data_IF_159429739671
#
_entry.id   IF_159429739671
#
_cell.length_a   1.000
_cell.length_b   1.000
_cell.length_c   1.000
_cell.angle_alpha   90.00
_cell.angle_beta   90.00
_cell.angle_gamma   90.00
#
_symmetry.space_group_name_H-M   'P 1'
#
loop_
_entity.id
_entity.type
_entity.pdbx_description
1 polymer ?
#
# COMPACT_ATOMS: atom_id res chain seq x y z
N UNK A 1 -20.17 7.71 -0.08
CA UNK A 1 -19.80 7.66 1.26
C UNK A 1 -19.76 9.03 1.68
N UNK A 2 -19.88 9.13 2.79
CA UNK A 2 -20.05 10.82 3.41
C UNK A 2 -19.92 10.97 4.78
N UNK A 3 -19.01 11.75 5.31
CA UNK A 3 -18.92 11.69 6.27
C UNK A 3 -19.70 12.96 7.07
N UNK A 4 -20.24 11.97 8.30
CA UNK A 4 -21.34 12.81 9.51
C UNK A 4 -20.69 13.73 10.04
N UNK A 5 -21.39 14.74 10.66
CA UNK A 5 -21.22 16.18 11.81
C UNK A 5 -20.11 15.42 13.01
N UNK A 6 -20.07 14.42 13.13
CA UNK A 6 -19.02 13.91 14.27
C UNK A 6 -18.37 13.00 13.64
N UNK A 7 -17.62 13.26 12.29
CA UNK A 7 -16.93 12.28 11.55
C UNK A 7 -16.87 11.01 11.47
N UNK A 8 -18.24 10.67 11.93
CA UNK A 8 -18.17 9.11 11.25
C UNK A 8 -18.32 9.04 9.34
N UNK A 9 -17.94 7.80 9.17
CA UNK A 9 -17.91 7.53 7.99
C UNK A 9 -19.23 6.71 7.42
N UNK A 10 -20.16 7.46 6.73
CA UNK A 10 -21.51 6.85 5.97
C UNK A 10 -21.62 5.83 5.13
N UNK A 11 -21.32 4.72 4.73
CA UNK A 11 -21.98 4.08 3.25
C UNK A 11 -22.96 4.25 3.00
N UNK A 12 -23.57 5.11 1.96
CA UNK A 12 -25.02 5.99 1.44
C UNK A 12 -25.30 4.47 0.75
N UNK A 13 -26.81 4.15 0.69
CA UNK A 13 -27.47 2.87 -0.16
C UNK A 13 -27.14 1.80 0.49
N UNK A 14 -26.26 2.08 2.03
CA UNK A 14 -25.96 0.27 2.45
C UNK A 14 -27.42 -0.22 2.90
N UNK A 15 -27.53 -1.47 2.24
CA UNK A 15 -28.65 -2.51 2.48
C UNK A 15 -28.44 -3.39 3.89
N UNK A 16 -29.07 -2.85 5.34
CA UNK A 16 -29.19 -3.26 6.62
C UNK A 16 -30.33 -4.07 6.56
N UNK A 17 -29.95 -5.70 6.99
CA UNK A 17 -30.89 -6.84 7.25
C UNK A 17 -31.26 -7.06 8.66
N UNK A 18 -32.14 -7.02 9.25
CA UNK A 18 -31.97 -7.48 10.81
C UNK A 18 -32.35 -9.33 11.02
N UNK A 19 -31.06 -9.87 11.46
CA UNK A 19 -31.44 -11.00 12.03
C UNK A 19 -31.61 -11.70 13.63
N UNK A 20 -32.10 -12.62 13.45
CA UNK A 20 -32.48 -12.75 14.94
C UNK A 20 -31.88 -14.19 15.13
N UNK A 21 -31.17 -14.91 14.32
CA UNK A 21 -30.79 -16.45 14.07
C UNK A 21 -29.59 -16.55 13.60
N UNK A 22 -28.72 -17.59 13.98
CA UNK A 22 -27.08 -18.00 13.49
C UNK A 22 -27.79 -18.30 11.73
N UNK A 23 -28.78 -19.52 11.58
CA UNK A 23 -28.87 -19.53 10.42
C UNK A 23 -29.40 -18.11 8.84
N UNK A 24 -30.51 -17.85 9.22
CA UNK A 24 -29.99 -16.51 7.94
C UNK A 24 -29.26 -15.60 8.62
N UNK A 25 -28.32 -15.49 9.32
CA UNK A 25 -27.13 -14.89 9.00
C UNK A 25 -26.09 -15.74 8.28
N UNK A 26 -26.21 -16.72 8.50
CA UNK A 26 -24.71 -17.44 7.58
C UNK A 26 -25.73 -17.81 6.44
N UNK A 27 -26.80 -17.64 5.78
CA UNK A 27 -27.55 -17.29 4.65
C UNK A 27 -26.85 -16.12 3.74
N UNK A 28 -26.89 -14.92 4.53
CA UNK A 28 -26.59 -13.93 4.02
C UNK A 28 -25.30 -13.71 3.64
N UNK A 29 -24.34 -14.09 4.62
CA UNK A 29 -23.03 -14.29 4.38
C UNK A 29 -22.73 -14.92 3.02
N UNK A 30 -23.15 -16.10 2.76
CA UNK A 30 -23.04 -17.14 1.88
C UNK A 30 -23.88 -16.42 0.56
N UNK A 31 -24.62 -15.92 0.58
CA UNK A 31 -25.11 -15.17 -0.84
C UNK A 31 -24.48 -13.95 -1.03
N UNK A 32 -23.73 -13.74 0.19
CA UNK A 32 -23.04 -12.47 -0.16
C UNK A 32 -21.20 -12.40 -0.98
N UNK A 33 -21.08 -14.08 -0.37
CA UNK A 33 -19.99 -14.68 -0.50
C UNK A 33 -19.70 -15.01 -2.33
N UNK A 34 -21.61 -15.58 -2.60
CA UNK A 34 -21.63 -15.85 -3.99
C UNK A 34 -21.89 -15.10 -5.36
N UNK A 35 -22.01 -13.52 -4.29
CA UNK A 35 -22.11 -12.33 -5.60
C UNK A 35 -20.80 -11.55 -5.48
N UNK A 36 -19.94 -11.77 -4.66
CA UNK A 36 -18.42 -11.61 -4.76
C UNK A 36 -18.20 -11.43 -5.89
N UNK A 37 -17.64 -10.42 -6.55
CA UNK A 37 -17.27 -10.32 -8.17
C UNK A 37 -15.61 -11.15 -7.49
N UNK A 38 -15.43 -12.09 -8.35
CA UNK A 38 -14.11 -13.31 -8.10
C UNK A 38 -13.77 -13.76 -9.91
N UNK A 39 -12.56 -13.33 -9.83
CA UNK A 39 -11.70 -13.52 -11.67
C UNK A 39 -11.07 -14.45 -11.56
N UNK A 40 -10.94 -14.84 -12.76
CA UNK A 40 -10.26 -16.21 -12.77
C UNK A 40 -8.42 -15.03 -12.80
N UNK A 41 -7.41 -16.31 -12.43
CA UNK A 41 -6.29 -15.29 -12.15
C UNK A 41 -5.40 -16.62 -13.07
N UNK A 42 -4.26 -16.71 -13.75
CA UNK A 42 -3.82 -17.64 -14.46
C UNK A 42 -2.90 -18.60 -12.82
N UNK A 43 -2.62 -17.96 -11.80
CA UNK A 43 -2.08 -18.76 -10.89
C UNK A 43 -3.69 -19.10 -9.64
N UNK A 44 -4.75 -18.69 -9.78
CA UNK A 44 -5.86 -19.25 -8.96
C UNK A 44 -7.14 -18.65 -9.83
N UNK A 45 -7.89 -19.57 -10.00
CA UNK A 45 -8.91 -19.35 -11.04
C UNK A 45 -10.31 -18.92 -10.20
N UNK A 46 -10.35 -19.06 -8.14
CA UNK A 46 -10.74 -18.13 -7.65
C UNK A 46 -10.19 -17.37 -6.93
N UNK A 47 -9.15 -16.40 -7.57
CA UNK A 47 -8.87 -14.99 -6.99
C UNK A 47 -9.88 -14.04 -6.43
N UNK A 48 -10.05 -13.75 -5.40
CA UNK A 48 -10.55 -12.39 -4.83
C UNK A 48 -10.07 -11.46 -5.42
N UNK A 49 -10.92 -10.29 -6.49
CA UNK A 49 -10.27 -9.60 -6.98
C UNK A 49 -11.69 -7.80 -5.99
N UNK A 50 -11.55 -8.24 -5.10
CA UNK A 50 -12.30 -7.46 -4.43
C UNK A 50 -12.31 -7.36 -2.82
N UNK A 51 -12.47 -6.64 -1.95
CA UNK A 51 -12.72 -6.34 -0.55
C UNK A 51 -13.56 -6.88 -0.29
N UNK A 52 -13.85 -7.85 0.71
CA UNK A 52 -15.15 -8.28 1.68
C UNK A 52 -15.25 -7.45 2.80
N UNK A 53 -16.31 -6.95 3.29
CA UNK A 53 -16.61 -6.32 4.37
C UNK A 53 -18.05 -6.53 5.05
N UNK A 54 -17.70 -7.07 5.74
CA UNK A 54 -19.18 -8.49 6.53
C UNK A 54 -19.43 -6.88 7.65
N UNK A 55 -20.65 -6.62 8.10
CA UNK A 55 -20.50 -5.86 9.50
C UNK A 55 -22.01 -6.32 10.04
N UNK A 56 -21.38 -6.65 11.26
CA UNK A 56 -22.64 -7.34 12.14
C UNK A 56 -22.77 -5.95 13.35
N UNK A 57 -24.24 -5.48 12.92
CA UNK A 57 -24.37 -4.34 14.59
C UNK A 57 -25.24 -4.70 15.58
N UNK A 58 -24.80 -4.47 16.46
CA UNK A 58 -25.64 -4.95 18.00
C UNK A 58 -26.46 -3.69 17.86
N UNK A 59 -27.74 -3.16 18.07
CA UNK A 59 -28.73 -2.28 18.40
C UNK A 59 -29.29 -2.24 19.52
N UNK A 60 -29.56 -1.24 20.20
CA UNK A 60 -30.40 -1.63 21.74
C UNK A 60 -31.40 -0.37 21.36
N UNK A 61 -32.73 -0.85 21.64
CA UNK A 61 -33.52 -0.10 21.78
C UNK A 61 -33.83 1.20 23.07
N UNK A 62 -33.75 2.23 23.31
CA UNK A 62 -33.86 2.96 24.70
C UNK A 62 -35.20 3.28 24.34
N UNK A 63 -35.28 2.69 25.78
CA UNK A 63 -37.45 3.17 25.81
C UNK A 63 -37.65 4.79 26.79
N UNK A 64 -36.76 5.40 26.79
CA UNK A 64 -36.44 6.18 27.97
C UNK A 64 -36.93 7.25 27.57
N UNK A 65 -36.43 7.58 25.88
CA UNK A 65 -36.87 8.90 25.18
C UNK A 65 -37.01 8.18 23.81
N UNK A 66 -38.45 8.15 23.09
CA UNK A 66 -39.05 7.80 22.07
C UNK A 66 -38.14 6.79 20.98
N UNK A 67 -38.76 5.83 21.45
CA UNK A 67 -38.05 4.73 20.62
C UNK A 67 -37.08 4.89 19.48
N UNK A 68 -35.84 5.39 20.15
CA UNK A 68 -34.43 5.57 20.06
C UNK A 68 -33.71 4.60 19.71
N UNK A 69 -33.28 4.01 18.75
CA UNK A 69 -32.36 3.04 18.39
C UNK A 69 -30.92 3.41 18.13
N UNK A 70 -29.76 2.88 19.47
CA UNK A 70 -28.52 3.45 19.18
C UNK A 70 -27.58 2.15 18.89
N UNK A 71 -26.64 2.48 18.35
CA UNK A 71 -25.92 0.87 17.97
C UNK A 71 -25.45 1.10 19.76
N UNK A 72 -25.00 -0.48 19.68
CA UNK A 72 -24.54 -0.63 21.20
C UNK A 72 -23.06 -1.32 20.77
N UNK A 73 -22.45 -2.40 19.92
CA UNK A 73 -21.44 -2.59 18.86
C UNK A 73 -21.51 -3.07 18.04
N UNK A 74 -20.59 -2.79 17.13
CA UNK A 74 -20.09 -3.50 15.54
C UNK A 74 -19.20 -4.16 16.03
N UNK A 75 -19.23 -5.38 14.80
CA UNK A 75 -18.11 -6.16 14.19
C UNK A 75 -17.89 -6.56 13.06
N UNK A 76 -16.96 -5.68 12.61
CA UNK A 76 -16.27 -5.79 11.19
C UNK A 76 -15.34 -7.20 10.83
N UNK A 77 -15.79 -7.86 10.19
CA UNK A 77 -14.97 -8.98 9.24
C UNK A 77 -14.50 -8.35 8.11
N UNK A 78 -13.14 -7.96 8.17
CA UNK A 78 -12.83 -7.76 6.81
C UNK A 78 -11.92 -8.54 5.95
N UNK A 79 -12.30 -9.47 4.74
CA UNK A 79 -11.55 -9.95 3.63
C UNK A 79 -10.58 -9.69 2.50
N UNK A 80 -9.52 -9.26 2.56
CA UNK A 80 -8.61 -8.13 2.10
C UNK A 80 -8.58 -9.14 0.31
N UNK A 81 -8.40 -8.65 -0.72
CA UNK A 81 -7.89 -9.24 -1.70
C UNK A 81 -6.29 -9.43 -1.84
N UNK A 82 -5.97 -10.31 -2.46
CA UNK A 82 -4.68 -10.54 -2.51
C UNK A 82 -3.67 -9.76 -2.95
N UNK A 83 -2.44 -9.05 -2.31
CA UNK A 83 -1.41 -8.21 -2.74
C UNK A 83 -0.54 -8.90 -3.85
N UNK A 84 -0.65 -9.70 -5.07
CA UNK A 84 -0.15 -10.20 -5.93
C UNK A 84 0.48 -9.19 -6.86
N UNK A 85 1.67 -9.61 -7.37
CA UNK A 85 2.71 -8.20 -7.69
C UNK A 85 2.33 -8.15 -9.36
N UNK A 86 2.38 -6.69 -10.13
CA UNK A 86 2.32 -6.55 -11.35
C UNK A 86 2.69 -7.35 -12.37
N UNK A 87 3.69 -7.86 -11.87
CA UNK A 87 4.23 -8.91 -12.60
C UNK A 87 3.72 -10.23 -12.66
N UNK A 88 2.96 -10.77 -12.10
CA UNK A 88 2.19 -12.02 -11.59
C UNK A 88 1.01 -11.81 -13.04
N UNK A 89 0.77 -10.52 -13.22
CA UNK A 89 -0.81 -10.35 -13.60
C UNK A 89 -0.15 -9.53 -15.28
N UNK A 90 0.93 -9.76 -15.70
CA UNK A 90 1.52 -8.89 -16.63
C UNK A 90 0.70 -9.29 -18.17
N UNK A 91 0.51 -10.56 -17.96
CA UNK A 91 -0.10 -11.57 -19.22
C UNK A 91 -1.19 -11.77 -19.17
N UNK A 92 -1.92 -10.89 -18.47
CA UNK A 92 -3.56 -11.03 -17.97
C UNK A 92 -4.10 -9.72 -19.14
N UNK A 93 -5.47 -9.41 -19.43
CA UNK A 93 -6.14 -9.18 -20.02
C UNK A 93 -5.94 -8.07 -19.49
N UNK A 94 -6.44 -6.94 -20.07
CA UNK A 94 -6.05 -4.81 -19.53
C UNK A 94 -7.30 -5.07 -18.47
N UNK A 95 -8.19 -5.77 -18.55
CA UNK A 95 -9.07 -5.49 -16.79
C UNK A 95 -8.88 -6.08 -16.16
N UNK A 96 -8.33 -7.44 -16.31
CA UNK A 96 -7.59 -8.20 -14.75
C UNK A 96 -6.24 -6.73 -14.69
N UNK A 97 -5.35 -6.64 -15.35
CA UNK A 97 -4.40 -5.34 -14.97
C UNK A 97 -4.79 -4.30 -14.16
N UNK A 98 -5.83 -3.40 -14.45
CA UNK A 98 -6.49 -2.55 -13.81
C UNK A 98 -7.27 -2.90 -12.50
N UNK A 99 -8.10 -4.18 -12.25
CA UNK A 99 -8.37 -4.61 -10.72
C UNK A 99 -7.16 -4.76 -10.08
N UNK A 100 -6.30 -5.54 -10.58
CA UNK A 100 -5.32 -5.10 -9.93
C UNK A 100 -4.42 -4.25 -9.20
N UNK A 101 -4.17 -3.55 -10.30
CA UNK A 101 -3.53 -1.93 -10.02
C UNK A 101 -4.69 -1.58 -8.47
N UNK A 102 -5.46 -1.43 -9.16
CA UNK A 102 -6.46 -0.93 -7.81
C UNK A 102 -6.93 -1.46 -6.65
N UNK A 103 -6.77 -2.35 -6.52
CA UNK A 103 -6.06 -3.42 -5.06
C UNK A 103 -5.22 -3.23 -4.39
N UNK A 104 -3.91 -3.26 -5.54
CA UNK A 104 -2.37 -3.25 -4.93
C UNK A 104 -2.31 -1.26 -4.38
N UNK A 105 -3.27 -0.44 -5.03
CA UNK A 105 -3.23 1.17 -4.84
C UNK A 105 -3.97 1.12 -3.11
N UNK A 106 -5.19 0.50 -2.53
CA UNK A 106 -5.91 0.41 -1.59
C UNK A 106 -5.73 -0.50 -0.30
N UNK A 107 -4.67 -1.46 -0.82
CA UNK A 107 -3.76 -2.03 0.21
C UNK A 107 -2.52 -1.57 0.26
N UNK A 108 -2.14 -0.39 -0.60
CA UNK A 108 -1.03 0.31 -0.09
C UNK A 108 -1.30 1.25 0.76
N UNK A 109 -2.51 2.01 0.40
CA UNK A 109 -3.28 3.12 1.52
C UNK A 109 -3.26 2.81 2.91
N UNK A 110 -3.60 1.14 2.62
CA UNK A 110 -3.63 0.52 4.12
C UNK A 110 -2.38 0.40 4.83
N UNK A 111 -1.43 -0.21 4.39
CA UNK A 111 -0.26 -0.38 4.14
C UNK A 111 0.18 1.23 5.09
N UNK A 112 0.30 2.18 4.51
CA UNK A 112 0.59 4.03 5.16
C UNK A 112 -0.42 4.36 6.00
N UNK A 113 -1.66 4.21 6.07
CA UNK A 113 -2.13 4.17 7.41
C UNK A 113 -1.85 3.83 8.71
N UNK A 114 -1.60 2.51 8.43
CA UNK A 114 -0.82 1.36 9.79
C UNK A 114 0.34 2.43 10.21
N UNK A 115 1.40 2.41 8.75
CA UNK A 115 3.09 3.27 9.34
C UNK A 115 2.62 4.32 10.09
N UNK A 116 1.34 5.42 9.55
CA UNK A 116 1.28 6.75 9.87
C UNK A 116 0.80 6.59 12.03
N UNK A 117 -0.09 5.43 11.82
CA UNK A 117 -0.40 5.29 12.97
C UNK A 117 0.52 4.91 14.15
N UNK A 118 1.60 3.87 13.54
CA UNK A 118 2.72 3.79 14.29
C UNK A 118 3.90 4.58 14.98
N UNK A 119 3.95 5.72 14.04
CA UNK A 119 4.86 6.88 14.50
C UNK A 119 4.15 8.13 14.96
N UNK A 120 2.76 8.12 15.39
CA UNK A 120 1.95 9.42 16.10
C UNK A 120 2.65 10.04 14.69
N UNK A 121 2.01 10.19 13.73
CA UNK A 121 1.96 11.29 12.71
C UNK A 121 1.01 12.22 12.66
N UNK A 122 1.18 13.89 12.51
CA UNK A 122 -0.08 14.73 12.80
C UNK A 122 -1.05 13.85 12.06
N UNK A 123 -0.43 13.52 10.61
CA UNK A 123 -2.01 13.30 9.46
C UNK A 123 -1.95 12.10 9.75
N UNK A 124 -3.16 11.43 9.18
CA UNK A 124 -3.37 9.54 9.21
C UNK A 124 -4.52 10.14 7.68
N UNK A 125 -3.86 9.26 6.69
CA UNK A 125 -3.82 9.43 4.92
C UNK A 125 -5.28 8.33 4.96
N UNK A 126 -6.38 8.35 5.87
CA UNK A 126 -7.64 6.90 5.71
C UNK A 126 -8.07 7.40 4.93
N UNK A 127 -7.94 9.08 3.59
CA UNK A 127 -9.02 9.24 2.67
C UNK A 127 -8.35 8.81 1.12
N UNK A 128 -6.84 8.12 1.09
CA UNK A 128 -6.44 7.45 0.50
C UNK A 128 -7.67 6.71 -0.54
N UNK A 129 -7.84 5.70 -0.14
CA UNK A 129 -9.08 4.89 -0.67
C UNK A 129 -10.10 4.57 0.38
N UNK A 130 -11.14 4.07 -0.58
CA UNK A 130 -11.76 3.39 -0.14
C UNK A 130 -12.45 2.83 1.30
N UNK A 131 -11.31 1.72 1.52
CA UNK A 131 -11.20 0.99 1.76
C UNK A 131 -10.78 1.54 3.77
N UNK A 132 -9.66 2.01 3.47
CA UNK A 132 -9.03 2.86 4.78
C UNK A 132 -9.81 3.91 5.54
N UNK A 133 -10.72 4.65 4.50
CA UNK A 133 -11.76 5.05 5.33
C UNK A 133 -12.77 4.21 5.56
N UNK A 134 -13.39 3.42 5.44
CA UNK A 134 -14.27 2.38 6.26
C UNK A 134 -13.77 1.93 7.12
N UNK A 135 -12.33 1.29 7.17
CA UNK A 135 -11.45 1.19 8.46
C UNK A 135 -11.49 2.29 9.13
N UNK A 136 -11.39 3.85 9.18
CA UNK A 136 -11.18 4.53 10.10
C UNK A 136 -11.35 4.46 11.62
N UNK A 137 -12.50 3.71 11.74
CA UNK A 137 -13.12 3.77 13.02
C UNK A 137 -12.93 2.88 13.70
N UNK A 138 -12.60 1.86 12.67
CA UNK A 138 -11.73 0.46 12.97
C UNK A 138 -9.96 0.61 13.89
N UNK A 139 -9.67 1.67 13.27
CA UNK A 139 -8.05 1.90 14.15
C UNK A 139 -8.37 3.16 15.12
N UNK A 140 -8.93 4.15 14.75
CA UNK A 140 -8.89 5.42 15.36
C UNK A 140 -9.99 5.60 16.89
N UNK A 141 -10.62 4.52 16.56
CA UNK A 141 -11.47 4.65 17.95
C UNK A 141 -11.46 4.12 18.89
N UNK A 142 -11.87 4.96 20.49
CA UNK A 142 -11.19 5.18 21.46
C UNK A 142 -11.64 3.46 22.15
N UNK A 143 -13.28 2.77 21.33
CA UNK A 143 -13.29 1.66 22.21
C UNK A 143 -13.44 0.50 20.93
N UNK A 144 -12.02 0.58 20.35
CA UNK A 144 -12.07 -0.44 19.14
C UNK A 144 -11.12 -1.08 19.65
N UNK A 145 -11.06 -2.73 19.41
CA UNK A 145 -10.35 -4.34 18.90
C UNK A 145 -10.27 -4.40 17.66
N UNK A 146 -8.96 -4.56 17.46
CA UNK A 146 -8.47 -5.15 16.10
C UNK A 146 -7.48 -6.21 16.16
N UNK A 147 -8.24 -7.17 15.14
CA UNK A 147 -7.19 -8.30 15.38
C UNK A 147 -6.72 -8.16 13.73
N UNK A 148 -5.77 -8.75 13.50
CA UNK A 148 -5.11 -8.83 12.27
C UNK A 148 -5.22 -10.50 11.69
N UNK A 149 -5.26 -11.16 10.87
CA UNK A 149 -4.81 -13.02 10.96
C UNK A 149 -4.23 -12.44 9.71
N UNK A 150 -2.82 -13.02 9.59
CA UNK A 150 -1.93 -13.24 8.43
C UNK A 150 -1.70 -14.33 7.55
N UNK A 151 -1.84 -14.22 6.45
CA UNK A 151 -2.06 -15.60 5.63
C UNK A 151 -1.05 -16.09 4.92
N UNK A 152 0.02 -17.00 5.19
CA UNK A 152 1.25 -17.19 4.43
C UNK A 152 1.42 -18.36 3.88
N UNK A 153 1.96 -17.96 2.68
CA UNK A 153 2.89 -19.65 1.69
C UNK A 153 3.51 -20.39 2.35
N UNK A 154 3.67 -21.29 2.32
CA UNK A 154 4.50 -22.13 3.03
C UNK A 154 5.84 -22.58 1.34
N UNK A 155 5.25 -22.01 0.83
CA UNK A 155 6.31 -22.39 -1.03
C UNK A 155 7.80 -21.46 -0.39
N UNK A 156 8.38 -22.11 -1.00
CA UNK A 156 9.82 -21.05 -1.46
C UNK A 156 9.68 -20.29 -2.52
N UNK A 157 8.80 -20.19 -3.51
CA UNK A 157 8.56 -19.46 -4.80
C UNK A 157 8.41 -18.09 -3.80
N UNK A 158 7.28 -18.26 -3.05
CA UNK A 158 6.55 -17.35 -2.17
C UNK A 158 7.22 -16.19 -0.75
N UNK A 159 8.38 -17.12 -0.83
CA UNK A 159 9.57 -16.40 -0.03
C UNK A 159 9.41 -14.96 0.69
N UNK A 160 9.58 -13.81 -0.36
CA UNK A 160 9.44 -12.94 -0.53
C UNK A 160 8.32 -11.98 -0.28
N UNK A 161 6.78 -12.63 -0.68
CA UNK A 161 5.77 -12.10 -0.53
C UNK A 161 5.37 -12.58 0.98
N UNK A 162 5.69 -13.63 1.56
CA UNK A 162 5.75 -13.85 2.92
C UNK A 162 6.59 -12.70 4.11
N UNK A 163 7.65 -12.85 4.01
CA UNK A 163 8.73 -11.53 4.29
C UNK A 163 8.19 -10.64 4.15
N UNK A 164 7.43 -10.03 3.41
CA UNK A 164 6.42 -8.92 3.26
C UNK A 164 5.26 -8.89 3.87
N UNK A 165 4.47 -9.87 3.66
CA UNK A 165 3.52 -9.61 4.97
C UNK A 165 4.06 -9.92 6.50
N UNK A 166 4.95 -10.60 6.79
CA UNK A 166 5.68 -11.09 8.17
C UNK A 166 6.10 -9.48 8.97
N UNK A 167 6.54 -8.51 7.76
CA UNK A 167 7.29 -7.56 8.02
C UNK A 167 6.30 -6.49 8.68
N UNK A 168 5.09 -6.58 7.47
CA UNK A 168 3.60 -5.65 7.79
C UNK A 168 3.32 -6.02 9.13
N UNK A 169 3.03 -7.64 9.09
CA UNK A 169 2.44 -7.88 10.76
C UNK A 169 2.91 -7.33 11.89
N UNK A 170 4.13 -7.50 11.62
CA UNK A 170 5.18 -6.69 13.13
C UNK A 170 4.99 -5.76 13.26
N UNK A 171 4.59 -4.59 12.86
CA UNK A 171 4.50 -3.51 12.96
C UNK A 171 3.09 -2.88 13.68
N UNK A 172 2.42 -3.83 13.08
CA UNK A 172 1.06 -3.48 13.24
C UNK A 172 0.76 -3.93 15.38
N UNK A 173 1.20 -4.93 15.18
CA UNK A 173 1.51 -5.02 16.93
C UNK A 173 2.16 -3.56 17.55
N UNK A 174 3.00 -3.00 17.03
CA UNK A 174 3.54 -2.00 17.95
C UNK A 174 2.40 -0.94 18.17
N UNK A 175 1.44 -0.57 17.24
CA UNK A 175 0.65 -0.10 17.37
C UNK A 175 -0.23 0.00 18.71
N UNK A 176 0.36 0.45 19.97
CA UNK A 176 -0.37 0.96 21.15
C UNK A 176 -1.28 1.97 20.25
N UNK A 177 -2.00 1.96 20.38
CA UNK A 177 -3.41 3.30 20.52
C UNK A 177 -3.04 3.71 21.79
N UNK A 178 -2.85 4.47 21.74
CA UNK A 178 -2.28 5.53 22.88
C UNK A 178 -3.85 5.74 23.96
N UNK A 179 -3.85 4.47 24.92
CA UNK A 179 -4.71 4.49 25.78
C UNK A 179 -4.52 6.25 26.63
N UNK A 180 -5.32 7.06 26.26
CA UNK A 180 -5.07 8.46 26.74
C UNK A 180 -4.98 8.42 28.62
N UNK A 181 -3.28 8.35 28.98
CA UNK A 181 -2.93 8.70 30.01
C UNK A 181 -4.36 8.76 31.29
N UNK A 182 -3.63 7.71 31.76
CA UNK A 182 -4.11 7.85 33.08
C UNK A 182 -2.98 7.98 34.10
N UNK A 183 -2.88 9.41 34.55
CA UNK A 183 -2.02 9.94 35.03
C UNK A 183 -1.48 8.97 36.30
N UNK A 184 -0.44 8.08 36.05
CA UNK A 184 0.16 7.35 36.88
C UNK A 184 1.45 8.40 37.87
N UNK A 185 0.97 8.74 39.06
CA UNK A 185 2.38 9.74 39.24
C UNK A 185 3.84 9.03 38.94
N UNK A 186 4.67 9.82 38.35
CA UNK A 186 5.63 10.02 38.67
C UNK A 186 6.76 9.82 39.07
N UNK A 187 7.33 8.26 39.14
CA UNK A 187 8.83 8.29 39.78
C UNK A 187 9.81 8.32 39.62
N UNK A 188 10.66 9.04 39.79
CA UNK A 188 11.80 9.74 39.43
C UNK A 188 12.98 8.24 39.26
N UNK A 189 13.24 8.32 38.05
CA UNK A 189 14.71 7.79 37.20
C UNK A 189 15.29 8.54 36.34
N UNK A 190 16.58 8.72 36.99
CA UNK A 190 17.57 9.51 36.48
C UNK A 190 17.69 9.76 35.16
N UNK A 191 18.18 10.82 34.75
CA UNK A 191 18.37 11.79 33.53
C UNK A 191 18.88 11.28 32.27
N UNK A 192 19.98 10.05 33.21
CA UNK A 192 21.69 9.83 32.46
C UNK A 192 21.17 8.70 31.17
N UNK A 193 20.19 7.68 31.67
CA UNK A 193 19.69 6.76 30.64
C UNK A 193 18.79 6.93 29.51
N UNK A 194 17.84 8.05 29.61
CA UNK A 194 17.04 8.32 28.93
C UNK A 194 17.34 9.16 27.51
N UNK A 195 18.82 9.80 27.34
CA UNK A 195 19.42 10.62 26.41
C UNK A 195 19.87 9.10 25.21
N UNK A 196 20.65 8.46 26.22
CA UNK A 196 20.77 7.24 25.15
C UNK A 196 20.06 6.26 24.58
N UNK A 197 18.97 5.79 24.94
CA UNK A 197 17.67 5.18 24.52
C UNK A 197 17.31 6.20 23.04
N UNK A 198 17.28 7.58 23.29
CA UNK A 198 16.83 8.54 22.18
C UNK A 198 17.74 8.12 21.44
N UNK A 199 18.74 8.88 21.39
CA UNK A 199 19.91 8.78 20.65
C UNK A 199 20.54 7.10 19.84
N UNK A 200 19.82 6.21 20.74
CA UNK A 200 19.79 4.88 19.74
C UNK A 200 18.54 4.29 18.82
N UNK A 201 17.55 5.26 19.16
CA UNK A 201 16.28 5.09 18.56
C UNK A 201 16.08 6.21 17.53
N UNK A 202 17.00 7.28 17.22
CA UNK A 202 17.27 7.98 16.47
C UNK A 202 18.06 7.69 15.07
N UNK A 203 18.89 6.64 15.77
CA UNK A 203 19.56 5.85 14.66
C UNK A 203 19.21 5.08 13.85
N UNK A 204 18.34 4.00 14.84
CA UNK A 204 17.53 3.29 13.89
C UNK A 204 16.22 3.87 12.99
N UNK A 205 15.69 5.09 13.66
CA UNK A 205 14.88 5.71 12.66
C UNK A 205 15.45 6.00 11.12
N UNK A 206 16.62 6.78 11.12
CA UNK A 206 17.55 7.07 10.30
C UNK A 206 17.70 6.04 9.27
N UNK A 207 18.59 4.74 10.01
CA UNK A 207 18.50 3.63 8.94
C UNK A 207 16.98 3.15 8.28
N UNK A 208 16.38 3.18 8.55
CA UNK A 208 14.93 2.43 8.37
C UNK A 208 14.64 3.27 7.10
N UNK A 209 14.64 4.58 7.77
CA UNK A 209 13.96 5.51 6.39
C UNK A 209 14.88 5.48 5.56
N UNK A 210 16.51 5.53 5.42
CA UNK A 210 16.82 5.05 3.97
C UNK A 210 17.10 3.67 3.93
N UNK A 211 16.40 3.05 4.05
CA UNK A 211 16.27 1.44 3.92
C UNK A 211 14.76 1.61 2.60
N UNK A 212 13.93 2.63 2.97
CA UNK A 212 12.61 2.57 2.80
C UNK A 212 12.97 3.75 1.46
N UNK A 213 13.61 4.41 1.19
CA UNK A 213 14.12 5.14 0.47
C UNK A 213 15.01 4.57 -0.45
N UNK A 214 15.00 3.20 -0.30
CA UNK A 214 16.08 2.94 -0.94
C UNK A 214 15.54 1.90 -1.88
N UNK A 215 13.98 1.24 -1.19
CA UNK A 215 13.30 0.35 -1.50
C UNK A 215 12.67 0.96 -2.94
N UNK A 216 12.23 2.12 -2.15
CA UNK A 216 11.35 3.17 -3.46
C UNK A 216 12.40 3.57 -4.88
N UNK A 217 13.27 4.15 -4.41
CA UNK A 217 13.98 4.75 -5.71
C UNK A 217 14.67 3.07 -6.71
N UNK A 218 15.18 2.08 -5.78
CA UNK A 218 15.39 1.09 -6.82
C UNK A 218 14.01 0.82 -7.69
N UNK A 219 12.76 0.38 -6.85
CA UNK A 219 11.72 0.57 -7.98
C UNK A 219 11.47 1.34 -8.94
N UNK A 220 11.29 2.56 -8.91
CA UNK A 220 11.60 3.76 -9.84
C UNK A 220 12.50 3.77 -11.23
N UNK A 221 13.82 2.92 -10.68
CA UNK A 221 14.84 2.41 -11.43
C UNK A 221 14.75 1.76 -12.20
N UNK A 222 14.27 0.49 -11.73
CA UNK A 222 14.06 -0.66 -12.24
C UNK A 222 12.70 -0.81 -13.29
N UNK A 223 11.90 0.40 -13.45
CA UNK A 223 10.45 0.52 -13.87
C UNK A 223 10.72 1.25 -14.76
N UNK A 224 11.71 2.62 -15.00
CA UNK A 224 11.95 3.69 -15.68
C UNK A 224 13.08 2.71 -16.87
N UNK A 225 14.36 1.94 -16.17
CA UNK A 225 14.97 1.25 -17.20
C UNK A 225 14.35 0.04 -18.53
N UNK A 226 13.23 -0.57 -17.55
CA UNK A 226 12.62 -1.63 -18.27
C UNK A 226 11.40 -0.51 -19.35
N UNK A 227 11.09 0.34 -18.96
CA UNK A 227 9.95 1.27 -20.02
C UNK A 227 11.21 1.69 -21.39
N UNK A 228 12.43 2.50 -20.37
CA UNK A 228 13.00 2.48 -21.50
C UNK A 228 13.20 1.18 -22.82
N UNK A 229 13.69 -0.05 -21.82
CA UNK A 229 13.90 -1.40 -22.88
C UNK A 229 12.70 -1.43 -23.58
N UNK A 230 11.35 -1.45 -23.24
CA UNK A 230 10.40 -1.48 -24.33
C UNK A 230 10.20 -0.15 -25.37
N UNK A 231 10.31 1.10 -24.96
CA UNK A 231 10.70 1.95 -26.28
C UNK A 231 11.81 1.60 -27.34
N UNK A 232 12.74 1.08 -27.35
CA UNK A 232 13.81 0.54 -27.91
C UNK A 232 13.47 -0.24 -29.03
N UNK A 233 12.35 -0.74 -29.64
CA UNK A 233 11.88 -1.57 -30.89
C UNK A 233 10.73 -0.13 -31.88
N UNK A 234 10.14 0.55 -30.89
CA UNK A 234 9.57 2.04 -31.40
C UNK A 234 10.61 2.52 -31.99
N UNK A 235 11.60 2.82 -31.35
CA UNK A 235 12.59 3.96 -31.76
C UNK A 235 13.89 3.79 -32.56
N UNK A 236 13.79 2.39 -32.96
CA UNK A 236 14.82 1.71 -34.01
C UNK A 236 13.50 1.65 -35.41
N UNK A 237 12.06 1.12 -35.23
CA UNK A 237 11.56 1.46 -36.61
C UNK A 237 11.23 2.98 -36.88
N UNK A 238 11.63 3.77 -36.12
CA UNK A 238 11.06 5.42 -35.95
C UNK A 238 12.55 5.14 -37.27
N UNK A 239 13.83 5.03 -37.07
CA UNK A 239 14.91 5.55 -37.61
C UNK A 239 15.08 5.15 -38.64
N UNK A 240 14.60 3.72 -38.79
CA UNK A 240 14.34 2.77 -40.21
C UNK A 240 13.33 3.16 -40.75
N UNK A 241 12.47 4.33 -40.55
CA UNK A 241 10.86 4.80 -41.29
C UNK A 241 11.59 6.46 -42.10
N UNK A 242 12.96 7.14 -40.63
CA UNK A 242 13.08 8.19 -41.30
C UNK A 242 14.15 7.98 -42.41
N UNK A 243 14.83 7.30 -42.31
CA UNK A 243 16.35 6.86 -43.04
C UNK A 243 15.53 6.29 -44.54
N UNK A 244 14.64 5.36 -44.33
CA UNK A 244 13.94 5.00 -45.70
C UNK A 244 13.81 5.84 -46.77
N UNK A 245 12.67 7.09 -45.54
CA UNK A 245 12.12 8.59 -46.29
C UNK A 245 13.17 9.25 -46.83
N UNK A 246 14.24 9.49 -46.81
CA UNK A 246 15.24 10.36 -47.04
C UNK A 246 15.81 9.45 -48.06
N UNK A 247 16.08 8.15 -47.90
CA UNK A 247 16.90 7.27 -49.70
C UNK A 247 15.74 7.45 -50.53
N UNK A 248 14.39 7.22 -50.28
CA UNK A 248 13.76 6.85 -51.62
C UNK A 248 12.94 8.31 -51.74
N UNK A 249 13.91 9.67 -51.37
CA UNK A 249 13.79 11.02 -52.38
C UNK A 249 12.18 11.46 -51.87
N UNK A 250 11.57 10.91 -50.94
CA UNK A 250 10.25 11.52 -50.33
C UNK A 250 10.20 12.78 -49.34
N UNK A 251 11.48 12.90 -48.80
CA UNK A 251 11.53 13.85 -47.62
C UNK A 251 12.60 14.76 -48.16
N UNK A 252 13.01 16.29 -47.96
CA UNK A 252 14.30 17.13 -48.05
C UNK A 252 15.17 16.83 -47.01
N UNK A 253 16.36 17.03 -46.80
CA UNK A 253 17.30 16.97 -45.57
C UNK A 253 16.93 17.72 -44.27
N UNK A 254 16.46 19.30 -44.89
CA UNK A 254 16.11 19.98 -43.83
C UNK A 254 15.04 19.32 -43.00
N UNK A 255 14.05 18.90 -43.47
CA UNK A 255 13.03 18.02 -42.76
C UNK A 255 13.65 16.87 -42.11
N UNK A 256 14.11 16.26 -42.42
CA UNK A 256 15.35 14.56 -41.89
C UNK A 256 15.86 15.24 -40.82
N UNK A 257 16.91 16.54 -40.83
CA UNK A 257 17.75 17.21 -39.81
C UNK A 257 16.92 17.53 -38.54
N UNK A 258 15.92 18.18 -38.78
CA UNK A 258 15.12 18.76 -38.14
C UNK A 258 14.09 17.41 -37.01
N UNK A 259 13.44 16.19 -37.80
CA UNK A 259 13.04 15.37 -37.50
C UNK A 259 14.45 14.59 -36.27
N UNK A 260 15.10 13.92 -37.07
CA UNK A 260 16.92 13.60 -36.24
C UNK A 260 16.77 14.22 -34.72
N UNK A 261 17.15 15.65 -35.19
CA UNK A 261 17.44 16.38 -33.76
C UNK A 261 16.01 16.04 -32.86
N UNK A 262 14.95 15.92 -33.05
CA UNK A 262 13.89 15.85 -32.19
C UNK A 262 14.06 14.44 -31.11
N UNK A 263 14.62 13.53 -32.23
CA UNK A 263 14.51 12.27 -31.84
C UNK A 263 15.74 12.30 -30.88
N UNK A 264 16.70 12.58 -31.83
CA UNK A 264 18.26 12.60 -30.41
C UNK A 264 17.55 13.14 -28.99
N UNK A 265 17.08 14.69 -29.52
CA UNK A 265 16.79 14.70 -27.62
C UNK A 265 16.26 14.52 -26.74
N UNK A 266 15.02 14.11 -27.21
CA UNK A 266 14.15 13.29 -26.57
C UNK A 266 14.71 11.82 -26.02
N UNK A 267 15.33 11.00 -26.91
CA UNK A 267 16.63 10.22 -25.89
C UNK A 267 17.00 10.71 -25.68
N UNK A 268 17.91 11.55 -25.50
CA UNK A 268 19.02 12.06 -24.84
C UNK A 268 18.56 12.24 -23.28
N UNK A 269 17.36 13.17 -23.40
CA UNK A 269 16.10 13.35 -21.54
C UNK A 269 16.32 12.01 -21.60
N UNK A 270 15.41 11.38 -21.94
CA UNK A 270 15.26 10.11 -21.38
C UNK A 270 16.34 8.87 -20.61
N UNK A 271 17.57 8.75 -21.12
CA UNK A 271 18.90 7.96 -20.88
C UNK A 271 19.31 9.49 -19.85
N UNK A 272 19.52 10.55 -20.11
CA UNK A 272 19.96 11.56 -19.13
C UNK A 272 18.68 10.91 -17.71
N UNK A 273 17.74 11.24 -17.56
CA UNK A 273 17.06 10.86 -16.36
C UNK A 273 17.23 9.84 -15.55
N UNK A 274 17.32 8.42 -17.00
CA UNK A 274 17.65 7.06 -16.07
C UNK A 274 19.22 7.09 -15.27
N UNK A 275 19.84 8.34 -16.00
CA UNK A 275 21.40 8.13 -15.32
C UNK A 275 21.54 8.71 -14.08
N UNK A 276 21.16 9.81 -13.79
CA UNK A 276 20.34 10.20 -12.58
C UNK A 276 19.33 9.72 -11.19
N UNK A 277 18.77 8.52 -11.82
CA UNK A 277 17.87 8.09 -11.12
C UNK A 277 19.02 6.67 -10.10
N UNK A 278 20.03 6.68 -11.59
CA UNK A 278 21.07 4.95 -11.20
C UNK A 278 22.06 5.45 -9.91
N UNK A 279 22.81 7.23 -10.46
CA UNK A 279 23.36 7.92 -9.38
C UNK A 279 22.63 8.09 -7.97
N UNK A 280 21.58 7.95 -8.08
CA UNK A 280 20.72 8.69 -6.75
C UNK A 280 21.10 7.07 -5.95
N UNK A 281 20.28 5.83 -6.50
CA UNK A 281 20.39 4.63 -6.16
C UNK A 281 22.24 4.24 -5.58
N UNK A 282 22.78 4.58 -6.49
CA UNK A 282 24.35 4.20 -6.08
C UNK A 282 24.78 5.23 -4.96
N UNK A 283 24.17 6.28 -4.59
CA UNK A 283 24.86 6.87 -3.56
C UNK A 283 23.73 6.83 -2.07
N UNK A 284 22.72 6.00 -2.30
CA UNK A 284 21.78 5.33 -1.26
C UNK A 284 22.41 4.22 -0.94
N UNK A 285 22.81 3.41 -1.84
CA UNK A 285 23.22 2.08 -1.30
C UNK A 285 24.67 2.34 -0.84
N UNK A 286 25.24 2.88 -1.37
CA UNK A 286 26.79 3.42 -0.33
C UNK A 286 27.00 3.60 1.10
N UNK A 287 25.92 4.56 1.28
CA UNK A 287 25.69 5.31 2.46
C UNK A 287 24.87 4.22 3.51
N UNK A 288 23.87 3.06 3.06
CA UNK A 288 23.43 1.82 3.62
C UNK A 288 24.74 1.32 4.46
N UNK A 289 25.45 0.89 3.03
CA UNK A 289 26.74 0.08 3.64
C UNK A 289 27.75 0.77 4.26
N UNK A 290 27.67 1.73 4.65
CA UNK A 290 28.42 2.98 5.92
C UNK A 290 28.00 2.77 6.99
N UNK A 291 26.38 2.37 6.95
CA UNK A 291 25.93 2.74 7.76
C UNK A 291 25.97 1.72 8.34
N UNK A 292 25.82 0.53 7.87
CA UNK A 292 25.77 -1.10 7.85
C UNK A 292 27.24 -1.14 8.67
N UNK A 293 27.86 -0.89 8.74
CA UNK A 293 29.53 -1.20 8.95
C UNK A 293 29.53 -0.35 10.75
N UNK A 294 28.40 0.50 10.87
CA UNK A 294 29.15 1.34 11.78
C UNK A 294 27.99 0.63 12.99
N UNK A 295 27.21 0.03 12.32
CA UNK A 295 26.11 -0.72 13.72
C UNK A 295 26.47 -1.66 13.92
N UNK A 296 27.80 -2.79 13.18
CA UNK A 296 28.07 -3.87 13.77
C UNK A 296 29.14 -3.48 14.34
N UNK A 297 29.50 -2.75 15.02
CA UNK A 297 30.63 -2.16 16.37
C UNK A 297 29.79 -2.05 17.44
N UNK A 298 28.52 -2.11 17.70
CA UNK A 298 27.79 -2.22 19.33
C UNK A 298 27.90 -3.29 20.04
N UNK A 299 28.52 -3.27 21.51
CA UNK A 299 28.77 -4.15 22.19
C UNK A 299 26.96 -4.65 22.39
N UNK A 300 26.83 -6.31 22.57
CA UNK A 300 25.31 -7.05 22.78
C UNK A 300 25.74 -6.52 24.20
N UNK A 301 24.20 -6.52 24.68
CA UNK A 301 24.00 -6.15 25.68
C UNK A 301 23.43 -7.47 26.25
#
# INVERSE_FOLDING_TARGET
MLEDTHGQVQICDLTECEVTAVGPTLEIIREGSNRRTSGKTSANPNSSRSHLIFQLSLKKKLTTRGNKTVLFGKLSMIDLAGNERGVDTANCDRQTRLEGAEINKSLLALKECIRALCKKGAHLPFRASKLTQVLRDSFIADNSRTCMIANISPGLSCCENTMNTLRYTDRVKEIEIDKRQEKRPVVNKSEDSLETICQANDNLYKFHKTVDNIFTSEEELYSQHKQLVADYPNWKNYDENLISSIESGNQDIETYVNMLDKVVDERFSAFNQLKEKLNNVKSQLHEEEIASRRIKHLPAF
#
